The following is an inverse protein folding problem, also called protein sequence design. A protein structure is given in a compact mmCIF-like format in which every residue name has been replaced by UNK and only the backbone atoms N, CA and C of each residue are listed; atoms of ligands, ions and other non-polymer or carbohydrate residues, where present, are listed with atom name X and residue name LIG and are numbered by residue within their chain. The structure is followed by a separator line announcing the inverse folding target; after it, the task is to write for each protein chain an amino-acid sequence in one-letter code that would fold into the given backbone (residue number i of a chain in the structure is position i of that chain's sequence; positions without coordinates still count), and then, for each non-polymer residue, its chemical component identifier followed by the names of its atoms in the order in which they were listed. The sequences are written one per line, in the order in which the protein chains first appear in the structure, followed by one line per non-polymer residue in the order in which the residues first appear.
data_IF_335230027696
#
_entry.id   IF_335230027696
#
_cell.length_a   1.000
_cell.length_b   1.000
_cell.length_c   1.000
_cell.angle_alpha   90.00
_cell.angle_beta   90.00
_cell.angle_gamma   90.00
#
_symmetry.space_group_name_H-M   'P 1'
#
loop_
_entity.id
_entity.type
_entity.pdbx_description
1 polymer ?
#
# COMPACT_ATOMS: atom_id res chain seq x y z
N UNK A 1 13.98 -2.48 -4.57
CA UNK A 1 13.54 -1.43 -5.30
C UNK A 1 14.27 -0.39 -5.40
N UNK A 2 15.00 0.52 -6.44
CA UNK A 2 15.53 1.85 -6.55
C UNK A 2 14.69 3.01 -6.17
N UNK A 3 14.96 3.94 -5.40
CA UNK A 3 13.45 5.24 -5.39
C UNK A 3 13.76 5.96 -7.03
N UNK A 4 13.05 6.54 -7.42
CA UNK A 4 12.41 7.38 -8.56
C UNK A 4 13.89 8.53 -8.07
N UNK A 5 14.33 8.91 -6.54
CA UNK A 5 15.34 9.98 -6.97
C UNK A 5 16.72 9.82 -7.10
N UNK A 6 16.85 8.43 -7.66
CA UNK A 6 18.63 7.74 -7.61
C UNK A 6 18.37 7.06 -8.55
N UNK A 7 17.42 7.40 -9.60
CA UNK A 7 17.43 6.28 -10.83
C UNK A 7 18.45 7.35 -11.85
N UNK A 8 18.94 6.96 -13.03
CA UNK A 8 19.91 7.36 -13.66
C UNK A 8 18.72 8.17 -14.46
N UNK A 9 17.68 7.93 -15.29
CA UNK A 9 16.62 9.12 -15.52
C UNK A 9 16.33 10.43 -15.18
N UNK A 10 16.50 10.28 -13.85
CA UNK A 10 15.88 11.55 -12.42
C UNK A 10 17.61 11.62 -12.23
N UNK A 11 18.58 12.09 -13.25
CA UNK A 11 20.20 12.71 -12.39
C UNK A 11 20.80 11.71 -11.69
N UNK A 12 19.55 10.57 -11.12
CA UNK A 12 20.59 9.49 -10.26
C UNK A 12 21.34 8.61 -10.63
N UNK A 13 21.94 7.50 -10.08
CA UNK A 13 23.18 6.59 -10.12
C UNK A 13 22.74 5.17 -10.74
N UNK A 14 21.37 5.34 -9.88
CA UNK A 14 21.06 3.47 -10.51
C UNK A 14 20.04 3.18 -11.60
N UNK A 15 20.80 2.45 -12.11
CA UNK A 15 19.50 2.20 -13.22
C UNK A 15 18.15 1.69 -13.18
N UNK A 16 17.75 1.69 -13.92
CA UNK A 16 15.94 1.68 -14.00
C UNK A 16 15.76 0.06 -14.52
N UNK A 17 15.32 -0.66 -12.84
CA UNK A 17 15.06 -2.02 -13.17
C UNK A 17 13.18 -2.42 -12.59
N UNK A 18 12.83 -3.25 -13.61
CA UNK A 18 11.69 -3.51 -13.38
C UNK A 18 11.76 -4.42 -11.83
N UNK A 19 10.58 -4.49 -11.40
CA UNK A 19 9.85 -4.82 -9.99
C UNK A 19 10.71 -6.26 -9.59
N UNK A 20 10.08 -7.32 -10.70
CA UNK A 20 10.65 -8.66 -10.51
C UNK A 20 12.23 -8.44 -10.83
N UNK A 21 12.82 -8.15 -11.38
CA UNK A 21 14.33 -8.09 -11.61
C UNK A 21 15.07 -7.26 -11.03
N UNK A 22 14.18 -5.96 -9.87
CA UNK A 22 14.92 -5.46 -8.51
C UNK A 22 14.75 -6.38 -7.25
N UNK A 23 14.03 -7.24 -7.59
CA UNK A 23 13.47 -8.33 -6.52
C UNK A 23 14.75 -9.93 -6.73
N UNK A 24 15.29 -9.39 -8.25
CA UNK A 24 16.88 -10.82 -8.11
C UNK A 24 17.68 -10.40 -7.82
N UNK A 25 17.90 -8.88 -8.01
CA UNK A 25 18.96 -8.57 -8.24
C UNK A 25 19.50 -8.00 -6.46
N UNK A 26 20.67 -7.55 -5.81
CA UNK A 26 21.32 -7.22 -4.86
C UNK A 26 21.51 -6.00 -4.67
N UNK A 27 20.56 -4.67 -5.24
CA UNK A 27 21.00 -3.37 -5.56
C UNK A 27 20.58 -2.92 -4.20
N UNK A 28 21.57 -2.27 -3.29
CA UNK A 28 21.07 -1.83 -1.29
C UNK A 28 19.91 -1.08 -1.65
N UNK A 29 19.32 -0.29 -2.11
CA UNK A 29 17.88 0.42 -2.38
C UNK A 29 16.32 -0.05 -2.40
N UNK A 30 16.10 -0.13 -1.03
CA UNK A 30 14.62 -0.57 -0.63
C UNK A 30 14.10 0.61 -0.30
N UNK A 31 13.34 0.98 -1.47
CA UNK A 31 12.11 2.01 -1.30
C UNK A 31 10.88 1.02 -1.49
N UNK A 32 10.92 -0.24 -1.70
CA UNK A 32 9.57 -1.22 -1.25
C UNK A 32 9.58 -2.03 -0.25
N UNK A 33 8.70 -2.19 0.64
CA UNK A 33 7.28 -1.46 0.11
C UNK A 33 7.39 -0.33 0.74
N UNK A 34 6.25 0.61 0.34
CA UNK A 34 5.72 1.91 1.12
C UNK A 34 5.15 1.66 2.42
N UNK A 35 6.46 1.83 3.36
CA UNK A 35 5.56 1.44 4.98
C UNK A 35 5.01 2.54 5.41
N UNK A 36 4.68 3.90 5.32
CA UNK A 36 3.79 4.91 5.53
C UNK A 36 2.62 4.83 4.61
N UNK A 37 2.24 4.59 3.22
CA UNK A 37 1.39 4.30 2.56
C UNK A 37 0.85 2.97 2.91
N UNK A 38 1.22 1.96 3.15
CA UNK A 38 0.76 0.86 3.08
C UNK A 38 0.24 0.74 4.66
N UNK A 39 0.32 1.61 5.78
CA UNK A 39 0.05 1.34 6.94
C UNK A 39 -1.64 2.37 7.44
N UNK A 40 -1.24 3.29 6.59
CA UNK A 40 -2.63 4.20 6.23
C UNK A 40 -3.69 3.14 5.40
N UNK A 41 -3.58 2.66 4.29
CA UNK A 41 -4.31 1.39 4.33
C UNK A 41 -4.62 0.40 4.67
N UNK A 42 -3.71 -0.29 5.78
CA UNK A 42 -4.07 -1.71 6.58
C UNK A 42 -5.08 -0.77 7.39
N UNK A 43 -5.80 0.01 7.97
CA UNK A 43 -7.42 0.73 8.38
C UNK A 43 -8.08 0.12 7.56
N UNK A 44 -8.00 -0.37 6.29
CA UNK A 44 -9.18 -1.36 5.94
C UNK A 44 -9.76 -2.23 5.84
N UNK A 45 -9.23 -2.92 7.77
CA UNK A 45 -9.69 -3.80 8.51
C UNK A 45 -10.73 -3.54 8.99
N UNK A 46 -10.55 -2.10 9.23
CA UNK A 46 -11.76 -1.64 10.07
C UNK A 46 -13.32 -1.41 9.62
N UNK A 47 -12.69 -1.20 7.67
CA UNK A 47 -14.07 -1.29 7.30
C UNK A 47 -14.84 -3.06 6.70
N UNK A 48 -14.48 -3.83 7.21
CA UNK A 48 -14.67 -4.70 7.31
C UNK A 48 -15.04 -5.47 8.44
N UNK A 49 -15.37 -4.57 9.84
CA UNK A 49 -15.54 -5.56 10.95
C UNK A 49 -17.15 -4.94 11.40
N UNK A 50 -17.86 -6.35 11.69
CA UNK A 50 -18.99 -6.51 11.54
C UNK A 50 -19.86 -5.20 12.11
N UNK A 51 -19.31 -4.94 13.72
CA UNK A 51 -19.63 -3.95 14.41
C UNK A 51 -19.51 -2.30 13.78
N UNK A 52 -18.98 -2.04 12.38
CA UNK A 52 -18.87 -0.79 11.79
C UNK A 52 -19.35 -0.38 10.46
N UNK A 53 -20.48 -1.60 9.72
CA UNK A 53 -20.87 -2.47 8.57
C UNK A 53 -21.74 -0.95 8.46
N UNK A 54 -22.44 -0.12 9.66
CA UNK A 54 -23.49 0.67 9.63
C UNK A 54 -21.75 2.48 8.71
N UNK A 55 -21.10 2.59 9.30
CA UNK A 55 -19.64 3.44 9.10
C UNK A 55 -18.78 3.19 7.66
N UNK A 56 -19.29 2.00 7.24
CA UNK A 56 -18.12 1.09 6.40
C UNK A 56 -17.65 2.54 5.05
N UNK A 57 -18.77 3.22 4.60
CA UNK A 57 -18.43 3.80 3.79
C UNK A 57 -17.54 5.15 3.74
N UNK A 58 -18.09 5.70 5.32
CA UNK A 58 -17.15 6.79 6.03
C UNK A 58 -15.72 6.30 6.43
N UNK A 59 -15.76 4.98 6.78
CA UNK A 59 -14.29 4.52 7.09
C UNK A 59 -13.31 4.13 6.17
N UNK A 60 -14.46 3.90 4.74
CA UNK A 60 -13.56 3.76 3.54
C UNK A 60 -13.21 4.84 2.95
N UNK A 61 -14.01 6.18 3.32
CA UNK A 61 -13.50 7.47 2.38
C UNK A 61 -12.10 7.89 3.30
N UNK A 62 -12.15 8.14 4.47
CA UNK A 62 -11.20 8.28 5.52
C UNK A 62 -10.04 7.64 5.50
N UNK A 63 -9.81 6.42 5.33
CA UNK A 63 -8.98 5.63 5.04
C UNK A 63 -8.02 5.74 3.75
N UNK A 64 -8.90 5.79 2.55
CA UNK A 64 -8.39 6.36 1.09
C UNK A 64 -7.54 7.99 1.45
N UNK A 65 -8.21 8.45 2.68
CA UNK A 65 -7.85 9.97 2.36
C UNK A 65 -6.39 9.80 2.65
N UNK A 66 -6.33 9.16 4.05
CA UNK A 66 -5.09 8.79 4.98
C UNK A 66 -3.51 8.76 3.93
N UNK A 67 -3.84 7.29 3.57
CA UNK A 67 -3.51 6.52 2.47
C UNK A 67 -2.83 7.11 1.58
N UNK A 68 -3.95 7.68 0.50
CA UNK A 68 -3.55 8.75 -0.57
C UNK A 68 -2.60 9.95 0.04
N UNK A 69 -2.94 10.33 1.43
CA UNK A 69 -2.24 11.69 1.41
C UNK A 69 -0.39 11.42 1.82
N UNK A 70 -0.60 10.51 2.49
CA UNK A 70 1.18 9.62 2.96
C UNK A 70 1.61 9.45 1.80
N UNK A 71 0.57 8.52 0.42
CA UNK A 71 1.12 8.36 -0.73
C UNK A 71 1.45 9.47 -1.59
N UNK A 72 0.90 10.48 -1.87
CA UNK A 72 1.29 11.77 -2.34
C UNK A 72 2.05 12.21 -1.93
N UNK A 73 2.45 12.39 -0.52
CA UNK A 73 3.48 13.20 -0.34
C UNK A 73 4.90 12.52 -0.27
N UNK A 74 5.01 11.15 -0.60
CA UNK A 74 5.79 10.59 -1.13
C UNK A 74 6.43 10.20 -2.04
N UNK A 75 5.27 10.50 -3.12
CA UNK A 75 5.61 11.04 -4.52
C UNK A 75 5.95 12.20 -4.81
N UNK A 76 5.29 13.07 -4.15
CA UNK A 76 5.71 14.58 -4.43
C UNK A 76 7.67 14.37 -4.48
N UNK A 77 8.01 13.90 -3.09
CA UNK A 77 9.57 13.74 -2.80
C UNK A 77 9.94 12.94 -3.73
N UNK A 78 9.52 12.26 -4.60
CA UNK A 78 10.14 11.72 -5.26
C UNK A 78 10.95 10.03 -4.80
N UNK A 79 9.80 10.06 -3.91
CA UNK A 79 10.70 8.30 -3.06
C UNK A 79 10.06 6.95 -3.53
N UNK A 80 8.68 7.52 -4.34
CA UNK A 80 7.95 6.12 -4.53
C UNK A 80 7.03 6.55 -5.80
N UNK A 81 7.22 5.45 -6.77
CA UNK A 81 5.95 5.48 -7.80
C UNK A 81 5.00 5.48 -7.36
N UNK A 82 3.85 5.74 -8.36
CA UNK A 82 2.32 5.61 -8.13
C UNK A 82 1.96 4.27 -7.90
N UNK A 83 2.49 3.55 -9.16
CA UNK A 83 2.63 2.25 -8.90
C UNK A 83 2.92 1.13 -7.93
N UNK A 84 3.36 1.50 -7.05
CA UNK A 84 4.08 1.26 -6.01
C UNK A 84 2.62 1.47 -4.57
N UNK A 85 2.08 2.82 -4.87
CA UNK A 85 1.09 2.97 -3.72
C UNK A 85 -0.02 2.41 -3.86
N UNK A 86 -0.44 2.20 -5.45
CA UNK A 86 -1.75 1.70 -5.67
C UNK A 86 -1.47 -0.26 -5.79
N UNK A 87 -0.14 -0.59 -5.73
CA UNK A 87 -0.43 -1.85 -5.11
C UNK A 87 -0.47 -2.44 -3.93
N UNK A 88 0.27 -1.37 -3.38
CA UNK A 88 -0.15 -1.52 -1.45
C UNK A 88 -1.49 -1.20 -1.33
N UNK A 89 -2.14 -0.29 -2.08
CA UNK A 89 -3.58 -0.18 -1.49
C UNK A 89 -4.48 -1.46 -1.98
N UNK A 90 -4.14 -2.19 -3.21
CA UNK A 90 -4.68 -2.84 -3.70
C UNK A 90 -4.29 -4.42 -2.58
N UNK A 91 -2.73 -4.60 -1.84
CA UNK A 91 -2.79 -5.73 -1.38
C UNK A 91 -3.39 -5.13 0.18
N UNK A 92 -3.50 -4.32 0.56
CA UNK A 92 -3.53 -3.72 2.18
C UNK A 92 -5.70 -4.42 1.93
N UNK A 93 -6.33 -4.01 0.94
CA UNK A 93 -7.40 -4.23 0.42
C UNK A 93 -7.96 -6.03 0.25
N UNK A 94 -6.63 -6.78 -0.04
CA UNK A 94 -7.24 -7.92 -0.49
C UNK A 94 -7.05 -9.05 0.83
N UNK A 95 -5.58 -8.41 1.54
CA UNK A 95 -5.35 -8.86 2.91
C UNK A 95 -6.62 -8.80 3.59
N UNK A 96 -7.29 -6.97 3.99
CA UNK A 96 -8.56 -7.04 4.96
C UNK A 96 -9.49 -8.15 4.61
N UNK A 97 -9.69 -7.88 3.31
CA UNK A 97 -10.88 -8.52 3.46
C UNK A 97 -10.62 -10.50 3.13
N UNK A 98 -9.63 -10.72 2.92
CA UNK A 98 -9.27 -11.98 3.29
C UNK A 98 -9.14 -12.19 4.74
N UNK A 99 -8.99 -11.68 5.65
CA UNK A 99 -8.95 -12.07 6.88
C UNK A 99 -10.35 -11.58 7.81
N UNK A 100 -10.93 -10.64 6.63
CA UNK A 100 -12.52 -10.91 7.19
C UNK A 100 -13.33 -12.00 6.67
N UNK A 101 -12.65 -12.49 5.90
CA UNK A 101 -13.63 -13.55 5.20
C UNK A 101 -12.98 -14.53 6.39
N UNK A 102 -11.68 -14.98 6.82
CA UNK A 102 -11.60 -16.35 7.51
C UNK A 102 -12.72 -15.48 8.75
N UNK A 103 -12.24 -14.68 9.59
CA UNK A 103 -13.02 -14.59 10.84
C UNK A 103 -14.24 -14.51 10.73
N UNK A 104 -14.72 -14.00 9.88
CA UNK A 104 -16.41 -13.02 10.24
C UNK A 104 -17.21 -14.36 9.68
N UNK A 105 -16.88 -14.97 8.34
CA UNK A 105 -17.63 -16.43 7.90
C UNK A 105 -18.05 -17.44 9.06
N UNK A 106 -16.96 -17.79 9.55
CA UNK A 106 -16.95 -18.13 11.00
C UNK A 106 -18.60 -18.05 12.03
N UNK A 107 -18.64 -16.40 12.14
CA UNK A 107 -19.55 -16.25 12.97
C UNK A 107 -21.19 -16.14 12.51
N UNK A 108 -21.24 -16.34 11.29
CA UNK A 108 -22.90 -16.27 10.93
C UNK A 108 -23.36 -17.78 10.96
N UNK A 109 -23.13 -18.56 11.54
CA UNK A 109 -23.24 -20.29 11.59
C UNK A 109 -24.04 -20.18 13.40
N UNK A 110 -24.48 -19.29 14.11
CA UNK A 110 -25.55 -19.56 15.41
C UNK A 110 -26.42 -19.38 14.90
#
# INVERSE_FOLDING_TARGET
MVCPVHLTIFDGTLPYLPMLDSMRNTIPDKCFPAAHASSGFALFAFAFAPSLRRRRGAIIIVVMALGWAMGCYKMIIGDHFLSHTVVSMMLAWAMSAGLAWVFFKKGEQV
#
